data_IF_579030894003
#
_entry.id   IF_579030894003
#
_cell.length_a   1.000
_cell.length_b   1.000
_cell.length_c   1.000
_cell.angle_alpha   90.00
_cell.angle_beta   90.00
_cell.angle_gamma   90.00
#
_symmetry.space_group_name_H-M   'P 1'
#
loop_
_entity.id
_entity.type
_entity.pdbx_description
1 polymer ?
#
# COMPACT_ATOMS: atom_id res chain seq x y z
N UNK A 1 8.39 -1.24 0.86
CA UNK A 1 7.47 -0.41 0.49
C UNK A 1 7.23 -0.44 1.88
N UNK A 2 6.60 0.84 2.09
CA UNK A 2 6.76 2.08 3.48
C UNK A 2 5.16 1.67 3.57
N UNK A 3 4.36 1.33 3.61
CA UNK A 3 2.82 1.06 3.66
C UNK A 3 2.62 0.97 5.45
N UNK A 4 3.87 0.01 6.51
CA UNK A 4 3.69 -0.86 7.58
C UNK A 4 3.61 0.75 8.50
N UNK A 5 5.23 1.33 7.86
CA UNK A 5 6.02 2.53 8.55
C UNK A 5 5.17 3.64 8.69
N UNK A 6 4.70 4.32 7.46
CA UNK A 6 3.19 5.18 7.77
C UNK A 6 2.08 4.78 8.29
N UNK A 7 1.50 3.53 8.32
CA UNK A 7 0.59 3.45 8.81
C UNK A 7 0.48 3.13 10.34
N UNK A 8 1.86 3.08 11.01
CA UNK A 8 2.35 2.58 12.17
C UNK A 8 2.90 3.95 12.88
N UNK A 9 3.10 5.16 11.77
CA UNK A 9 3.10 6.71 12.19
C UNK A 9 2.13 7.48 12.53
N UNK A 10 1.12 7.08 12.08
CA UNK A 10 0.03 7.48 12.25
C UNK A 10 -1.24 7.16 13.11
N UNK A 11 -0.37 6.01 14.25
CA UNK A 11 -1.12 5.20 14.85
C UNK A 11 -2.04 4.74 14.90
N UNK A 12 -2.35 4.11 13.46
CA UNK A 12 -3.40 3.28 12.70
C UNK A 12 -3.22 2.11 12.80
N UNK A 13 -4.18 1.01 13.26
CA UNK A 13 -4.33 -0.51 12.82
C UNK A 13 -4.59 -0.54 11.36
N UNK A 14 -4.08 -1.86 11.09
CA UNK A 14 -4.50 -2.48 10.46
C UNK A 14 -5.71 -2.47 9.88
N UNK A 15 -6.69 -2.91 10.95
CA UNK A 15 -8.11 -3.13 10.61
C UNK A 15 -8.68 -1.37 10.62
N UNK A 16 -8.17 -0.35 11.21
CA UNK A 16 -8.41 0.86 10.73
C UNK A 16 -8.20 1.84 9.51
N UNK A 17 -6.87 0.95 8.64
CA UNK A 17 -6.61 1.52 7.82
C UNK A 17 -7.81 1.14 6.63
N UNK A 18 -8.01 -0.32 6.57
CA UNK A 18 -9.20 -0.99 6.14
C UNK A 18 -10.22 -0.64 5.88
N UNK A 19 -10.77 -0.29 7.15
CA UNK A 19 -12.03 0.95 7.21
C UNK A 19 -11.74 2.03 6.52
N UNK A 20 -10.70 3.22 6.28
CA UNK A 20 -10.55 3.96 5.51
C UNK A 20 -10.41 3.62 3.90
N UNK A 21 -10.03 2.92 3.68
CA UNK A 21 -9.52 2.90 2.13
C UNK A 21 -10.34 1.69 1.63
N UNK A 22 -11.44 0.55 2.43
CA UNK A 22 -11.97 -0.21 1.89
C UNK A 22 -11.45 -1.43 1.25
N UNK A 23 -10.40 -1.70 1.62
CA UNK A 23 -9.23 -2.71 1.64
C UNK A 23 -9.44 -3.37 2.80
N UNK A 24 -9.54 -5.39 2.91
CA UNK A 24 -10.17 -5.20 4.16
C UNK A 24 -8.49 -5.29 4.51
N UNK A 25 -8.87 -5.82 5.77
CA UNK A 25 -7.51 -5.91 7.11
C UNK A 25 -6.12 -7.17 6.62
N UNK A 26 -7.14 -8.46 6.46
CA UNK A 26 -6.38 -9.68 6.14
C UNK A 26 -5.47 -9.30 4.89
N UNK A 27 -5.78 -8.16 3.70
CA UNK A 27 -4.95 -8.02 2.78
C UNK A 27 -3.90 -6.94 2.78
N UNK A 28 -4.28 -6.15 3.70
CA UNK A 28 -2.96 -4.80 4.18
C UNK A 28 -1.96 -5.75 4.66
N UNK A 29 -2.72 -6.95 5.39
CA UNK A 29 -1.54 -7.97 6.38
C UNK A 29 -0.62 -8.60 5.54
N UNK A 30 -1.47 -9.41 4.60
CA UNK A 30 -0.62 -9.74 3.13
C UNK A 30 0.15 -8.66 2.39
N UNK A 31 0.09 -7.54 2.41
CA UNK A 31 0.89 -6.68 1.73
C UNK A 31 2.26 -6.01 2.51
N UNK A 32 2.07 -5.79 3.66
CA UNK A 32 2.76 -5.33 4.67
C UNK A 32 3.47 -6.42 4.75
N UNK A 33 3.40 -7.97 4.92
CA UNK A 33 4.59 -8.94 4.93
C UNK A 33 4.75 -9.52 3.64
N UNK A 34 4.88 -8.30 2.61
CA UNK A 34 5.52 -8.70 1.39
C UNK A 34 5.02 -10.12 0.75
N UNK A 35 3.76 -10.58 1.49
CA UNK A 35 3.07 -11.96 0.56
C UNK A 35 2.30 -12.25 -0.63
N UNK A 36 1.78 -10.98 -0.72
CA UNK A 36 1.14 -10.21 -2.20
C UNK A 36 1.56 -8.86 -2.52
N UNK A 37 1.78 -8.92 -3.78
CA UNK A 37 2.00 -7.89 -4.56
C UNK A 37 0.51 -7.06 -5.00
N UNK A 38 0.25 -5.74 -4.21
CA UNK A 38 -0.77 -5.34 -4.13
C UNK A 38 -1.41 -4.60 -5.88
N UNK A 39 -2.12 -4.46 -6.61
CA UNK A 39 -2.27 -4.06 -7.76
C UNK A 39 -2.43 -2.24 -7.65
N UNK A 40 -2.28 -1.67 -8.21
CA UNK A 40 -1.69 0.45 -8.33
C UNK A 40 -3.46 0.83 -8.35
N UNK A 41 -4.84 -0.27 -8.73
CA UNK A 41 -6.09 0.39 -7.69
C UNK A 41 -5.89 -0.33 -6.02
N UNK A 42 -5.56 -1.08 -5.60
CA UNK A 42 -5.14 -1.26 -4.27
C UNK A 42 -4.32 -0.07 -3.86
N UNK A 43 -2.63 0.05 -3.90
CA UNK A 43 -2.03 1.05 -4.10
C UNK A 43 -2.79 2.39 -3.97
N UNK A 44 -3.50 3.05 -4.94
CA UNK A 44 -4.24 4.42 -5.18
C UNK A 44 -5.04 4.54 -3.90
N UNK A 45 -6.08 3.32 -3.32
CA UNK A 45 -6.81 3.17 -1.93
C UNK A 45 -5.90 3.93 -0.72
N UNK A 46 -4.99 2.33 -0.68
CA UNK A 46 -4.31 2.92 0.54
C UNK A 46 -3.94 4.08 0.72
N UNK A 47 -3.14 4.94 -0.79
CA UNK A 47 -2.41 6.16 -0.77
C UNK A 47 -3.39 7.26 -0.61
N UNK A 48 -4.69 6.93 -0.92
CA UNK A 48 -5.55 8.52 -0.60
C UNK A 48 -5.82 7.81 1.19
N UNK A 49 -6.09 7.09 1.03
CA UNK A 49 -6.52 7.02 2.82
C UNK A 49 -5.43 7.46 3.71
N UNK A 50 -4.89 7.28 3.56
CA UNK A 50 -3.15 7.94 4.07
C UNK A 50 -3.40 9.07 4.05
N UNK A 51 -3.78 9.56 2.73
CA UNK A 51 -3.39 10.96 2.12
C UNK A 51 -1.54 11.45 1.87
N UNK A 52 -1.13 10.42 1.15
CA UNK A 52 0.24 10.16 0.36
C UNK A 52 0.35 9.94 -1.23
N UNK A 53 0.79 10.78 -1.66
CA UNK A 53 1.07 9.91 -3.06
C UNK A 53 1.33 8.37 -3.35
N UNK A 54 0.89 8.07 -4.78
CA UNK A 54 1.33 6.38 -4.45
C UNK A 54 3.07 5.85 -4.30
N UNK A 55 3.16 6.45 -5.12
CA UNK A 55 5.09 7.11 -5.05
C UNK A 55 5.61 7.00 -3.44
N UNK A 56 4.87 7.53 -2.70
CA UNK A 56 5.31 7.49 -1.62
C UNK A 56 5.27 5.91 -0.96
N UNK A 57 4.58 5.05 -1.18
CA UNK A 57 4.36 4.25 -0.88
C UNK A 57 5.47 2.82 -1.36
N UNK A 58 5.96 3.08 -2.40
CA UNK A 58 6.74 2.70 -3.48
C UNK A 58 8.49 3.02 -2.81
N UNK A 59 9.18 2.12 -2.65
CA UNK A 59 10.63 1.91 -2.34
C UNK A 59 10.98 2.16 -4.01
N UNK A 60 12.13 2.83 -4.31
CA UNK A 60 12.78 2.70 -5.77
C UNK A 60 13.37 1.62 -5.93
N UNK A 61 13.38 0.58 -5.19
CA UNK A 61 13.72 -0.90 -4.93
C UNK A 61 13.04 -1.78 -5.90
N UNK A 62 11.41 -1.12 -5.59
CA UNK A 62 10.27 -1.86 -6.54
C UNK A 62 9.59 -1.56 -7.51
N UNK A 63 10.27 -0.59 -8.65
CA UNK A 63 9.98 -0.18 -9.62
C UNK A 63 10.56 -1.01 -10.76
N UNK A 64 9.78 -2.47 -11.03
CA UNK A 64 9.94 -3.15 -11.94
C UNK A 64 9.10 -2.15 -13.15
N UNK A 65 9.50 -1.33 -13.67
CA UNK A 65 8.71 -0.75 -15.03
C UNK A 65 9.12 -2.38 -16.16
N UNK A 66 7.74 -2.97 -15.95
CA UNK A 66 7.35 -3.61 -16.92
C UNK A 66 6.79 -2.95 -18.56
N UNK A 67 8.23 -2.40 -19.22
CA UNK A 67 8.19 -1.70 -20.37
C UNK A 67 7.48 -2.53 -21.69
N UNK A 68 5.97 -2.30 -21.92
CA UNK A 68 5.43 -3.24 -22.34
C UNK A 68 5.81 -2.15 -23.58
N UNK A 69 6.76 -3.10 -24.42
CA UNK A 69 7.20 -2.57 -25.68
C UNK A 69 6.22 -2.89 -26.52
N UNK A 70 5.87 -2.37 -27.37
CA UNK A 70 5.32 -2.22 -28.50
C UNK A 70 5.71 -3.29 -29.22
#
# INVERSE_FOLDING_TARGET
>A
MRLKEIREGRGLSQLKLGEMSGVSQSFINYIEAEKKQPTLRTLNKLASALGVPVSYLLDESQVKVERDMR
#
